data_IF_614119024804
#
_entry.id   IF_614119024804
#
_cell.length_a   1.000
_cell.length_b   1.000
_cell.length_c   1.000
_cell.angle_alpha   90.00
_cell.angle_beta   90.00
_cell.angle_gamma   90.00
#
_symmetry.space_group_name_H-M   'P 1'
#
loop_
_entity.id
_entity.type
_entity.pdbx_description
1 polymer ?
#
# COMPACT_ATOMS: atom_id res chain seq x y z
N UNK A 1 -2.11 -16.39 4.39
CA UNK A 1 -2.58 -15.33 4.40
C UNK A 1 -1.27 -14.48 3.90
N UNK A 2 -2.03 -12.81 3.36
CA UNK A 2 -1.37 -12.16 2.55
C UNK A 2 0.08 -11.59 3.54
N UNK A 3 -0.26 -11.68 4.93
CA UNK A 3 0.94 -11.32 6.01
C UNK A 3 2.01 -12.62 5.89
N UNK A 4 1.66 -13.85 5.30
CA UNK A 4 2.61 -14.82 5.37
C UNK A 4 3.30 -14.66 4.56
N UNK A 5 2.83 -14.37 3.13
CA UNK A 5 3.32 -14.13 1.78
C UNK A 5 4.04 -12.94 2.06
N UNK A 6 4.05 -11.92 2.39
CA UNK A 6 4.79 -11.12 2.62
C UNK A 6 6.10 -11.15 3.08
N UNK A 7 5.89 -11.64 4.30
CA UNK A 7 7.21 -12.06 5.34
C UNK A 7 7.93 -13.09 3.99
N UNK A 8 7.36 -13.93 3.24
CA UNK A 8 7.66 -14.92 2.53
C UNK A 8 8.90 -14.41 1.25
N UNK A 9 7.81 -13.04 1.09
CA UNK A 9 8.80 -12.67 -0.17
C UNK A 9 9.74 -11.74 0.68
N UNK A 10 9.73 -10.65 1.62
CA UNK A 10 10.66 -10.11 1.77
C UNK A 10 12.39 -11.14 2.59
N UNK A 11 12.07 -12.14 2.98
CA UNK A 11 13.06 -13.27 2.74
C UNK A 11 14.18 -13.57 1.79
N UNK A 12 12.62 -13.94 0.81
CA UNK A 12 13.41 -14.69 -0.74
C UNK A 12 14.05 -13.06 -1.23
N UNK A 13 13.71 -12.43 -1.18
CA UNK A 13 14.06 -11.19 -2.02
C UNK A 13 15.20 -10.20 -1.07
N UNK A 14 15.73 -10.62 0.10
CA UNK A 14 17.02 -10.31 0.75
C UNK A 14 16.67 -9.04 1.16
N UNK A 15 15.64 -8.86 1.68
CA UNK A 15 14.79 -7.40 2.38
C UNK A 15 15.40 -8.03 3.96
N UNK A 16 15.11 -9.23 4.01
CA UNK A 16 14.73 -9.44 6.02
C UNK A 16 15.59 -10.32 6.25
N UNK A 17 16.72 -10.06 7.17
CA UNK A 17 18.11 -11.12 6.90
C UNK A 17 16.80 -12.93 7.90
N UNK A 18 17.49 -13.90 6.78
CA UNK A 18 16.86 -14.85 7.02
C UNK A 18 17.24 -15.49 8.44
N UNK A 19 17.75 -14.96 9.86
CA UNK A 19 17.19 -15.14 11.24
C UNK A 19 16.02 -14.94 11.90
N UNK A 20 15.47 -13.30 10.90
CA UNK A 20 14.62 -12.84 11.65
C UNK A 20 13.46 -13.20 10.38
N UNK A 21 13.10 -13.70 9.50
CA UNK A 21 12.51 -14.32 8.53
C UNK A 21 12.01 -15.95 9.08
N UNK A 22 13.20 -16.45 10.03
CA UNK A 22 13.17 -17.95 10.43
C UNK A 22 11.86 -17.97 11.50
N UNK A 23 12.40 -16.75 12.48
CA UNK A 23 11.62 -16.62 13.68
C UNK A 23 10.25 -16.13 13.35
N UNK A 24 10.13 -15.30 11.98
CA UNK A 24 8.68 -15.05 11.89
C UNK A 24 7.83 -16.13 11.29
N UNK A 25 8.17 -17.15 10.84
CA UNK A 25 8.07 -17.99 10.03
C UNK A 25 6.95 -19.29 11.35
N UNK A 26 8.32 -19.10 12.09
CA UNK A 26 8.09 -20.07 13.45
C UNK A 26 7.22 -19.82 14.64
N UNK A 27 7.04 -17.83 14.54
CA UNK A 27 6.94 -17.49 16.08
C UNK A 27 5.04 -16.90 15.90
N UNK A 28 4.82 -16.73 14.62
CA UNK A 28 3.86 -15.47 14.24
C UNK A 28 2.49 -16.76 13.87
N UNK A 29 1.43 -16.31 14.32
CA UNK A 29 0.26 -16.91 13.77
C UNK A 29 -0.10 -16.34 12.52
N UNK A 30 -0.59 -17.29 11.88
CA UNK A 30 -0.63 -16.64 10.44
C UNK A 30 -2.40 -17.45 10.08
N UNK A 31 -3.12 -17.73 10.93
CA UNK A 31 -4.45 -18.19 10.58
C UNK A 31 -5.56 -16.70 11.03
N UNK A 32 -6.72 -16.77 9.93
CA UNK A 32 -7.47 -15.97 9.72
C UNK A 32 -8.33 -15.45 10.91
N UNK A 33 -8.00 -16.34 11.84
CA UNK A 33 -8.42 -15.79 13.12
C UNK A 33 -7.62 -15.14 14.32
N UNK A 34 -6.47 -15.15 13.70
CA UNK A 34 -5.37 -15.07 15.29
C UNK A 34 -6.15 -13.50 15.26
N UNK A 35 -6.22 -13.11 16.37
CA UNK A 35 -6.35 -11.41 17.36
C UNK A 35 -4.78 -11.09 17.82
N UNK A 36 -4.29 -11.72 18.09
CA UNK A 36 -2.88 -11.51 18.83
C UNK A 36 -1.79 -11.77 18.29
N UNK A 37 -0.72 -11.81 18.21
CA UNK A 37 0.73 -12.11 18.23
C UNK A 37 1.69 -12.28 19.56
N UNK A 38 2.44 -13.26 19.37
CA UNK A 38 2.96 -13.60 20.55
C UNK A 38 4.61 -12.23 20.61
N UNK A 39 5.21 -11.86 21.64
CA UNK A 39 5.92 -11.11 22.09
C UNK A 39 7.27 -11.17 20.78
N UNK A 40 7.43 -12.20 20.91
CA UNK A 40 8.35 -12.65 19.79
C UNK A 40 8.25 -12.42 18.39
N UNK A 41 6.82 -12.74 17.96
CA UNK A 41 6.40 -12.21 16.28
C UNK A 41 6.70 -11.35 16.83
N UNK A 42 6.15 -10.47 17.60
CA UNK A 42 6.08 -8.71 17.38
C UNK A 42 7.54 -8.33 17.37
N UNK A 43 8.20 -8.38 18.16
CA UNK A 43 9.84 -8.03 18.18
C UNK A 43 10.26 -8.39 16.46
N UNK A 44 10.30 -9.82 16.20
CA UNK A 44 10.50 -10.19 14.94
C UNK A 44 10.17 -9.51 13.98
N UNK A 45 9.12 -9.07 14.07
CA UNK A 45 8.46 -8.42 12.78
C UNK A 45 8.31 -6.84 12.89
N UNK A 46 8.77 -6.15 13.98
CA UNK A 46 9.72 -5.00 13.95
C UNK A 46 10.76 -4.74 13.71
N UNK A 47 11.44 -5.84 13.67
CA UNK A 47 13.16 -5.87 13.03
C UNK A 47 13.03 -5.62 11.38
N UNK A 48 11.90 -6.58 10.54
CA UNK A 48 11.44 -6.62 9.49
C UNK A 48 11.04 -5.40 9.08
N UNK A 49 10.34 -4.57 9.80
CA UNK A 49 9.75 -3.13 9.48
C UNK A 49 10.90 -2.10 9.19
N UNK A 50 12.22 -2.56 10.45
CA UNK A 50 13.24 -1.26 10.35
C UNK A 50 14.06 -1.64 9.36
N UNK A 51 14.04 -2.71 8.97
CA UNK A 51 14.69 -3.29 7.50
C UNK A 51 14.04 -2.72 6.13
N UNK A 52 13.13 -3.07 6.20
CA UNK A 52 11.97 -2.39 5.06
C UNK A 52 11.42 -1.28 4.91
N UNK A 53 11.56 -0.31 6.05
CA UNK A 53 10.79 1.69 6.33
C UNK A 53 11.64 2.10 5.28
N UNK A 54 12.95 1.56 4.58
CA UNK A 54 13.92 2.77 3.63
C UNK A 54 13.75 2.00 2.40
N UNK A 55 12.73 1.54 1.71
CA UNK A 55 12.17 1.08 0.49
C UNK A 55 10.95 1.46 0.15
N UNK A 56 10.39 1.49 -0.85
CA UNK A 56 9.37 1.07 -1.59
C UNK A 56 8.87 -0.30 -1.50
N UNK A 57 7.62 -0.26 -1.04
CA UNK A 57 7.22 -2.20 -0.47
C UNK A 57 6.31 -2.07 -1.74
N UNK A 58 5.70 -1.36 -2.19
CA UNK A 58 4.90 -1.72 -4.03
C UNK A 58 5.88 -2.31 -4.89
N UNK A 59 7.32 -1.77 -4.66
CA UNK A 59 8.07 -1.82 -5.67
C UNK A 59 9.40 -1.73 -5.31
N UNK A 60 9.87 -2.94 -5.23
CA UNK A 60 11.33 -2.96 -4.71
C UNK A 60 12.74 -2.05 -5.12
N UNK A 61 12.34 -2.44 -6.55
CA UNK A 61 13.14 -1.48 -7.27
C UNK A 61 13.32 -0.38 -7.65
N UNK A 62 11.91 0.49 -7.29
CA UNK A 62 12.34 1.79 -7.68
C UNK A 62 12.86 2.30 -6.63
N UNK A 63 13.02 3.91 -7.47
CA UNK A 63 13.99 4.85 -6.70
C UNK A 63 12.85 5.63 -5.47
N UNK A 64 13.61 5.88 -4.62
CA UNK A 64 11.99 7.13 -3.50
C UNK A 64 12.30 8.26 -4.05
N UNK A 65 11.15 8.92 -3.49
CA UNK A 65 11.10 10.07 -4.06
C UNK A 65 12.10 10.76 -2.94
N UNK A 66 12.75 12.06 -3.86
CA UNK A 66 13.97 12.63 -3.13
C UNK A 66 13.41 14.29 -3.02
N UNK A 67 12.49 14.80 -3.68
CA UNK A 67 12.54 15.67 -3.78
C UNK A 67 10.62 15.98 -4.65
N UNK A 68 10.02 16.18 -3.64
CA UNK A 68 8.77 16.46 -3.51
C UNK A 68 8.11 18.04 -3.98
N UNK A 69 9.10 19.02 -3.64
CA UNK A 69 8.88 19.94 -4.40
C UNK A 69 8.25 20.27 -6.05
N UNK A 70 7.38 21.22 -6.44
CA UNK A 70 6.53 21.02 -7.38
C UNK A 70 7.45 22.03 -8.08
N UNK A 71 7.57 22.08 -9.55
CA UNK A 71 8.27 22.39 -10.66
C UNK A 71 7.03 23.12 -11.48
N UNK A 72 7.44 24.32 -11.99
CA UNK A 72 6.12 25.14 -13.10
C UNK A 72 6.23 24.82 -14.00
N UNK A 73 7.09 23.52 -14.79
CA UNK A 73 7.45 22.80 -15.92
C UNK A 73 7.28 21.46 -15.68
N UNK A 74 6.85 20.66 -15.98
CA UNK A 74 7.01 18.99 -15.72
C UNK A 74 8.82 18.84 -15.60
N UNK A 75 9.37 17.56 -14.69
CA UNK A 75 10.13 17.12 -15.24
C UNK A 75 10.36 16.35 -16.21
N UNK A 76 11.59 16.48 -17.07
CA UNK A 76 11.60 15.54 -18.17
C UNK A 76 11.78 13.79 -17.42
N UNK A 77 10.84 13.26 -18.15
CA UNK A 77 11.70 11.29 -17.61
C UNK A 77 12.60 11.36 -18.85
N UNK A 78 13.36 10.60 -18.19
CA UNK A 78 14.44 9.99 -18.93
C UNK A 78 14.25 8.32 -18.60
N UNK A 79 13.50 8.22 -19.76
CA UNK A 79 12.91 6.69 -20.35
C UNK A 79 12.06 5.85 -19.47
N UNK A 80 12.35 4.78 -19.19
CA UNK A 80 11.61 3.90 -18.25
C UNK A 80 11.02 3.96 -16.97
N UNK A 81 11.92 5.11 -16.55
CA UNK A 81 12.25 5.65 -15.33
C UNK A 81 10.60 6.83 -14.98
N UNK A 82 9.37 6.05 -14.28
CA UNK A 82 8.47 6.42 -13.26
C UNK A 82 9.23 7.66 -12.61
N UNK A 83 8.47 8.95 -12.27
CA UNK A 83 8.83 9.78 -11.26
C UNK A 83 8.77 9.35 -9.79
N UNK A 84 9.06 8.74 -9.12
CA UNK A 84 8.78 8.49 -7.38
C UNK A 84 8.09 9.52 -6.80
N UNK A 85 8.04 10.11 -6.88
CA UNK A 85 7.11 11.80 -6.64
C UNK A 85 6.10 11.74 -6.91
N UNK A 86 4.90 10.77 -7.79
CA UNK A 86 3.71 11.17 -8.71
C UNK A 86 2.86 11.67 -7.39
N UNK A 87 3.19 10.85 -6.33
CA UNK A 87 1.91 11.46 -5.26
C UNK A 87 1.34 12.55 -5.29
N UNK A 88 2.62 13.63 -5.14
CA UNK A 88 2.70 15.25 -4.96
C UNK A 88 2.55 16.11 -6.20
N UNK A 89 2.31 15.47 -7.66
CA UNK A 89 1.93 16.22 -8.36
C UNK A 89 0.29 15.76 -8.40
N UNK A 90 0.14 14.70 -8.40
CA UNK A 90 -1.36 14.48 -8.23
C UNK A 90 -2.29 15.01 -7.27
N UNK A 91 -1.58 15.05 -6.02
CA UNK A 91 -2.05 16.03 -4.82
C UNK A 91 -2.40 17.30 -5.21
N UNK A 92 -0.93 18.20 -5.57
CA UNK A 92 -0.95 19.75 -6.32
C UNK A 92 -1.78 19.67 -7.07
N UNK A 93 -2.41 18.58 -7.98
CA UNK A 93 -3.26 18.90 -9.30
C UNK A 93 -4.49 19.25 -8.81
N UNK A 94 -5.45 17.96 -7.83
CA UNK A 94 -7.03 17.66 -7.65
C UNK A 94 -7.27 19.05 -6.87
N UNK A 95 -5.90 19.86 -5.83
CA UNK A 95 -6.36 20.51 -5.36
C UNK A 95 -6.26 22.28 -5.92
N UNK A 96 -6.29 22.14 -7.11
CA UNK A 96 -6.15 23.11 -8.04
C UNK A 96 -7.98 23.96 -8.07
N UNK A 97 -7.99 25.42 -8.09
CA UNK A 97 -9.29 25.48 -7.72
C UNK A 97 -9.92 25.29 -9.46
N UNK A 98 -9.20 25.57 -10.57
CA UNK A 98 -9.84 25.19 -11.45
C UNK A 98 -10.23 23.96 -12.05
N UNK A 99 -9.10 22.88 -11.09
CA UNK A 99 -9.41 21.67 -11.94
C UNK A 99 -10.39 21.12 -10.71
N UNK A 100 -11.11 21.59 -9.53
CA UNK A 100 -11.86 20.93 -8.60
C UNK A 100 -13.57 21.34 -9.45
N UNK A 101 -13.11 23.10 -9.93
CA UNK A 101 -14.60 23.61 -10.57
C UNK A 101 -14.49 22.19 -11.99
N UNK A 102 -13.49 22.13 -12.60
CA UNK A 102 -14.15 21.23 -13.73
C UNK A 102 -14.46 19.99 -13.48
N UNK A 103 -14.00 19.52 -12.49
CA UNK A 103 -14.81 17.96 -11.60
C UNK A 103 -15.93 18.31 -10.87
N UNK A 104 -16.32 19.49 -10.95
CA UNK A 104 -17.37 19.55 -9.94
C UNK A 104 -17.69 19.38 -8.58
N UNK A 105 -16.03 19.40 -8.23
CA UNK A 105 -15.66 19.02 -6.71
C UNK A 105 -15.70 20.40 -5.58
N UNK A 106 -16.07 20.03 -4.95
CA UNK A 106 -15.66 21.53 -3.87
C UNK A 106 -15.99 22.96 -4.32
N UNK A 107 -17.00 22.89 -5.50
CA UNK A 107 -17.40 24.25 -6.03
C UNK A 107 -17.88 25.43 -5.35
N UNK A 108 -18.71 24.80 -3.95
CA UNK A 108 -18.66 25.88 -3.56
C UNK A 108 -17.89 26.81 -2.53
N UNK A 109 -16.64 25.76 -2.07
CA UNK A 109 -15.53 25.75 -1.38
C UNK A 109 -15.94 26.04 0.20
N UNK A 110 -17.05 25.18 0.52
CA UNK A 110 -17.77 24.32 1.35
C UNK A 110 -16.85 23.39 2.30
N UNK A 111 -15.74 22.98 1.82
CA UNK A 111 -15.01 21.73 2.06
C UNK A 111 -14.18 22.09 2.71
N UNK A 112 -14.11 22.36 4.33
CA UNK A 112 -12.61 22.84 4.98
C UNK A 112 -11.39 22.21 4.87
N UNK A 113 -11.12 21.01 4.02
CA UNK A 113 -9.95 20.38 3.99
C UNK A 113 -9.84 19.90 2.53
N UNK A 114 -8.19 19.56 2.10
CA UNK A 114 -7.85 19.51 0.81
C UNK A 114 -8.43 18.46 0.42
N UNK A 115 -8.45 17.98 -0.76
CA UNK A 115 -8.49 16.59 -1.74
C UNK A 115 -7.41 15.52 -1.03
N UNK A 116 -7.49 14.22 -0.48
CA UNK A 116 -6.26 13.74 -0.11
C UNK A 116 -6.02 12.20 -0.62
N UNK A 117 -5.07 11.46 -0.97
CA UNK A 117 -4.97 10.17 -1.65
C UNK A 117 -5.83 9.70 -0.71
N UNK A 118 -5.55 9.31 0.62
CA UNK A 118 -6.28 8.43 1.74
C UNK A 118 -6.99 9.56 2.90
N UNK A 119 -8.45 8.76 3.50
CA UNK A 119 -9.14 9.27 4.55
C UNK A 119 -8.56 8.93 5.43
N UNK A 120 -7.67 9.92 6.64
CA UNK A 120 -7.35 9.94 8.11
C UNK A 120 -8.93 9.49 8.99
N UNK A 121 -9.51 9.69 8.33
CA UNK A 121 -11.02 9.96 9.31
C UNK A 121 -11.41 8.26 9.36
N UNK A 122 -11.45 7.24 8.28
CA UNK A 122 -12.00 5.93 8.35
C UNK A 122 -10.55 5.32 8.49
N UNK A 123 -10.32 5.68 10.00
CA UNK A 123 -9.14 4.79 10.63
C UNK A 123 -9.53 2.88 10.67
N UNK A 124 -11.27 2.54 10.89
CA UNK A 124 -11.65 1.63 11.40
C UNK A 124 -12.83 1.06 10.72
N UNK A 125 -11.96 -0.16 9.67
CA UNK A 125 -12.57 -0.76 8.58
C UNK A 125 -13.22 -2.37 9.42
N UNK A 126 -15.06 -2.40 9.52
CA UNK A 126 -15.49 -3.66 10.38
C UNK A 126 -15.54 -4.48 9.77
N UNK A 127 -16.15 -4.48 7.80
CA UNK A 127 -16.05 -4.99 7.05
C UNK A 127 -15.04 -6.01 6.27
N UNK A 128 -14.06 -6.84 7.27
CA UNK A 128 -12.77 -7.14 6.70
C UNK A 128 -12.78 -8.98 6.45
N UNK A 129 -13.70 -9.61 5.96
CA UNK A 129 -13.50 -11.14 5.58
C UNK A 129 -12.33 -11.36 5.34
N UNK A 130 -11.80 -12.89 6.19
CA UNK A 130 -10.58 -13.00 6.17
C UNK A 130 -10.02 -14.13 4.40
N UNK A 131 -11.16 -14.26 3.74
CA UNK A 131 -10.66 -14.85 2.44
C UNK A 131 -11.92 -14.21 1.28
N UNK A 132 -12.30 -14.25 0.27
CA UNK A 132 -12.60 -14.01 -0.62
C UNK A 132 -13.17 -15.40 -1.10
N UNK A 133 -12.28 -16.09 -1.16
CA UNK A 133 -12.75 -17.76 -2.05
C UNK A 133 -13.71 -17.99 -2.15
N UNK A 134 -14.72 -18.11 -1.49
CA UNK A 134 -16.19 -18.85 -1.50
C UNK A 134 -16.79 -17.58 -2.49
N UNK A 135 -16.65 -16.27 -2.32
CA UNK A 135 -17.16 -15.23 -3.88
C UNK A 135 -16.86 -15.69 -5.39
N UNK A 136 -15.12 -15.81 -5.09
CA UNK A 136 -14.76 -16.19 -6.21
C UNK A 136 -15.13 -17.60 -6.67
N UNK A 137 -15.53 -18.64 -5.73
CA UNK A 137 -16.15 -20.44 -6.25
C UNK A 137 -17.31 -19.99 -6.78
N UNK A 138 -18.34 -18.59 -6.13
CA UNK A 138 -19.19 -18.62 -6.81
C UNK A 138 -19.72 -17.95 -8.20
N UNK A 139 -18.76 -16.54 -8.61
CA UNK A 139 -18.44 -15.99 -9.69
C UNK A 139 -18.46 -17.24 -10.66
N UNK A 140 -17.39 -17.94 -10.44
CA UNK A 140 -16.51 -19.01 -11.57
C UNK A 140 -17.90 -20.20 -11.58
N UNK A 141 -18.95 -20.62 -10.73
CA UNK A 141 -20.19 -21.62 -10.93
C UNK A 141 -21.03 -20.78 -11.88
N UNK A 142 -21.12 -19.21 -11.91
CA UNK A 142 -22.23 -18.70 -12.16
C UNK A 142 -21.76 -17.94 -13.68
N UNK A 143 -20.55 -18.87 -14.27
CA UNK A 143 -20.29 -18.29 -15.33
C UNK A 143 -19.30 -17.06 -15.66
N UNK A 144 -19.11 -16.59 -14.37
CA UNK A 144 -18.34 -15.33 -14.42
C UNK A 144 -16.82 -15.32 -14.49
N UNK A 145 -16.44 -14.87 -15.31
CA UNK A 145 -14.68 -15.09 -15.80
C UNK A 145 -14.09 -14.05 -14.50
N UNK A 146 -13.36 -14.47 -13.81
CA UNK A 146 -12.31 -13.79 -12.96
C UNK A 146 -10.76 -13.61 -13.22
N UNK A 147 -10.15 -12.78 -13.27
CA UNK A 147 -9.03 -12.17 -13.43
C UNK A 147 -8.05 -11.78 -12.04
N UNK A 148 -6.96 -12.13 -11.46
CA UNK A 148 -6.53 -11.75 -10.59
C UNK A 148 -5.53 -11.46 -11.15
N UNK A 149 -4.38 -10.22 -10.84
CA UNK A 149 -3.27 -9.57 -11.69
C UNK A 149 -2.86 -9.03 -10.31
#
# INVERSE_FOLDING_TARGET
SDVKGMYEFFGSHALVSDETTAVIMKYCDFTPNATTQSNICNEAAGEAEKDTNSIDIYNIYAPLCKNTSLTDKPKKTSGLDLDPCGDYYVYAYLNRPDVQEALHANVTKNIPYDWQPCSNVLKKWLDSPSTVIPLLKEFMANGIRVWIF
#
